data_IF_175804981081
#
_entry.id   IF_175804981081
#
_cell.length_a   1.000
_cell.length_b   1.000
_cell.length_c   1.000
_cell.angle_alpha   90.00
_cell.angle_beta   90.00
_cell.angle_gamma   90.00
#
_symmetry.space_group_name_H-M   'P 1'
#
loop_
_entity.id
_entity.type
_entity.pdbx_description
1 polymer ?
#
# COMPACT_ATOMS: atom_id res chain seq x y z
N UNK A 1 40.57 -20.81 -28.83
CA UNK A 1 38.90 -19.71 -29.48
C UNK A 1 38.47 -20.37 -29.12
N UNK A 2 37.21 -20.16 -28.23
CA UNK A 2 37.37 -18.41 -27.36
C UNK A 2 36.35 -18.97 -26.08
N UNK A 3 36.62 -18.03 -25.09
CA UNK A 3 36.11 -18.24 -24.04
C UNK A 3 34.70 -17.38 -24.39
N UNK A 4 33.37 -17.76 -23.73
CA UNK A 4 32.58 -16.92 -23.13
C UNK A 4 31.79 -17.45 -21.77
N UNK A 5 31.91 -17.18 -20.92
CA UNK A 5 31.60 -17.37 -19.50
C UNK A 5 30.09 -16.83 -19.69
N UNK A 6 29.02 -17.60 -18.85
CA UNK A 6 27.73 -17.39 -17.91
C UNK A 6 27.64 -18.12 -16.41
N UNK A 7 28.01 -17.17 -15.53
CA UNK A 7 28.13 -17.51 -14.41
C UNK A 7 26.57 -16.90 -14.27
N UNK A 8 25.72 -18.23 -13.91
CA UNK A 8 24.51 -18.45 -13.33
C UNK A 8 24.30 -19.41 -12.24
N UNK A 9 24.84 -19.02 -11.01
CA UNK A 9 25.08 -19.51 -9.37
C UNK A 9 24.92 -18.49 -8.52
N UNK A 10 23.37 -18.40 -8.26
CA UNK A 10 23.20 -17.34 -7.60
C UNK A 10 21.54 -17.40 -6.99
N UNK A 11 21.27 -18.03 -5.95
CA UNK A 11 19.95 -18.33 -5.04
C UNK A 11 18.71 -18.50 -5.79
N UNK A 12 18.12 -19.53 -5.05
CA UNK A 12 17.05 -20.14 -5.44
C UNK A 12 16.04 -19.47 -5.86
N UNK A 13 15.55 -19.99 -7.26
CA UNK A 13 14.48 -19.18 -8.06
C UNK A 13 12.77 -19.85 -7.68
N UNK A 14 12.60 -20.23 -6.57
CA UNK A 14 11.13 -20.35 -5.99
C UNK A 14 10.49 -19.62 -7.18
N UNK A 15 9.35 -19.22 -8.21
CA UNK A 15 8.87 -18.42 -8.60
C UNK A 15 8.12 -17.62 -7.97
N UNK A 16 8.20 -16.14 -7.76
CA UNK A 16 7.89 -15.18 -6.99
C UNK A 16 6.51 -15.17 -6.73
N UNK A 17 5.60 -15.72 -5.82
CA UNK A 17 4.52 -16.25 -6.10
C UNK A 17 3.54 -14.84 -6.16
N UNK A 18 3.06 -14.92 -7.95
CA UNK A 18 1.94 -13.95 -8.21
C UNK A 18 1.10 -13.28 -6.88
N UNK A 19 1.54 -12.71 -6.32
CA UNK A 19 0.14 -12.56 -5.29
C UNK A 19 -0.83 -11.48 -5.93
N UNK A 20 -1.71 -11.32 -6.03
CA UNK A 20 -2.99 -10.54 -6.19
C UNK A 20 -2.58 -9.17 -5.69
N UNK A 21 -2.47 -7.99 -6.35
CA UNK A 21 -2.41 -6.60 -6.18
C UNK A 21 -3.42 -5.70 -6.15
N UNK A 22 -4.23 -6.43 -6.44
CA UNK A 22 -5.34 -5.52 -6.93
C UNK A 22 -6.42 -4.72 -6.44
N UNK A 23 -7.46 -5.29 -5.52
CA UNK A 23 -8.54 -5.05 -4.84
C UNK A 23 -8.71 -6.21 -3.46
N UNK A 24 -8.61 -5.41 -2.55
CA UNK A 24 -9.03 -6.55 -1.14
C UNK A 24 -10.90 -7.19 -1.33
N UNK A 25 -11.54 -5.98 -1.50
CA UNK A 25 -12.69 -6.53 -2.11
C UNK A 25 -13.37 -5.20 -2.45
N UNK A 26 -13.45 -5.82 -4.43
CA UNK A 26 -13.65 -4.32 -4.52
C UNK A 26 -15.53 -3.97 -5.06
N UNK A 27 -15.99 -4.77 -4.30
CA UNK A 27 -17.46 -4.97 -4.40
C UNK A 27 -18.06 -4.55 -3.01
N UNK A 28 -17.74 -4.82 -1.76
CA UNK A 28 -17.97 -4.16 -0.78
C UNK A 28 -18.11 -2.78 -0.33
N UNK A 29 -19.31 -2.32 0.23
CA UNK A 29 -18.91 -0.51 0.49
C UNK A 29 -18.01 -0.42 1.85
N UNK A 30 -17.82 -1.40 2.30
CA UNK A 30 -16.91 -1.21 3.56
C UNK A 30 -16.08 -2.75 3.84
N UNK A 31 -14.83 -2.45 3.82
CA UNK A 31 -14.04 -3.64 4.29
C UNK A 31 -12.95 -3.09 5.55
N UNK A 32 -13.01 -4.46 6.76
CA UNK A 32 -12.41 -4.33 7.88
C UNK A 32 -10.89 -4.81 8.02
N UNK A 33 -9.91 -3.82 7.73
CA UNK A 33 -8.16 -4.10 7.84
C UNK A 33 -8.05 -4.52 9.30
N UNK A 34 -6.85 -4.82 9.59
CA UNK A 34 -5.97 -4.78 10.86
C UNK A 34 -4.59 -4.12 10.28
N UNK A 35 -3.82 -2.77 10.71
CA UNK A 35 -2.67 -2.62 10.14
C UNK A 35 -2.08 -2.21 11.37
N UNK A 36 -0.77 -3.08 11.86
CA UNK A 36 0.09 -2.58 12.64
C UNK A 36 -0.61 -3.38 14.16
N UNK A 37 -1.32 -3.76 14.27
CA UNK A 37 -2.11 -4.49 15.25
C UNK A 37 -2.92 -3.43 15.75
N UNK A 38 -3.58 -2.34 14.73
CA UNK A 38 -4.70 -2.24 14.98
C UNK A 38 -5.90 -1.99 13.67
N UNK A 39 -7.36 -1.95 14.21
CA UNK A 39 -8.21 -1.95 12.98
C UNK A 39 -8.90 -0.96 12.46
N UNK A 40 -9.02 -1.05 11.69
CA UNK A 40 -9.63 -0.18 10.24
C UNK A 40 -10.82 -0.35 9.63
N UNK A 41 -12.09 0.48 10.06
CA UNK A 41 -12.54 0.46 8.51
C UNK A 41 -12.89 0.84 7.48
N UNK A 42 -12.24 0.57 6.14
CA UNK A 42 -12.17 1.34 4.94
C UNK A 42 -13.76 1.80 4.63
N UNK A 43 -14.38 2.96 4.46
CA UNK A 43 -15.72 2.85 3.40
C UNK A 43 -15.43 3.36 1.84
N UNK A 44 -16.03 2.31 1.43
CA UNK A 44 -15.54 1.85 -0.62
C UNK A 44 -16.83 3.02 -1.42
N UNK A 45 -16.41 2.88 -2.25
CA UNK A 45 -17.81 3.64 -3.49
C UNK A 45 -17.51 2.75 -4.54
N UNK A 46 -17.52 1.59 -4.31
CA UNK A 46 -17.75 0.59 -5.83
C UNK A 46 -18.20 0.73 -7.09
N UNK A 47 -19.51 1.59 -7.34
CA UNK A 47 -19.93 2.65 -8.52
C UNK A 47 -18.71 3.31 -8.40
N UNK A 48 -17.75 4.04 -8.17
CA UNK A 48 -16.85 5.13 -8.59
C UNK A 48 -15.41 3.84 -9.92
N UNK A 49 -15.62 2.73 -9.19
CA UNK A 49 -14.59 1.83 -9.76
C UNK A 49 -15.30 2.03 -10.97
N UNK A 50 -16.68 1.53 -11.41
CA UNK A 50 -16.85 0.80 -12.59
C UNK A 50 -17.23 1.97 -13.18
N UNK A 51 -17.25 3.72 -13.19
CA UNK A 51 -17.60 4.16 -13.10
C UNK A 51 -17.11 4.89 -15.01
N UNK A 52 -17.91 5.47 -15.72
CA UNK A 52 -17.23 5.58 -17.50
C UNK A 52 -17.31 7.47 -17.26
N UNK A 53 -17.87 7.91 -15.78
CA UNK A 53 -18.09 9.68 -15.98
C UNK A 53 -16.76 9.92 -15.73
N UNK A 54 -16.38 11.12 -15.66
CA UNK A 54 -15.06 12.18 -15.55
C UNK A 54 -14.48 11.89 -14.22
N UNK A 55 -15.53 11.09 -12.91
CA UNK A 55 -15.27 10.73 -11.84
C UNK A 55 -14.56 9.35 -11.23
N UNK A 56 -15.01 8.67 -12.77
CA UNK A 56 -14.64 7.19 -12.01
C UNK A 56 -12.87 7.13 -11.86
N UNK A 57 -12.34 6.31 -10.57
CA UNK A 57 -10.85 6.14 -10.08
C UNK A 57 -11.24 4.85 -9.26
N UNK A 58 -9.81 4.37 -9.40
CA UNK A 58 -9.54 3.23 -8.95
C UNK A 58 -9.05 3.25 -7.70
N UNK A 59 -9.18 4.80 -7.33
CA UNK A 59 -8.87 4.77 -5.38
C UNK A 59 -10.49 5.20 -4.63
N UNK A 60 -11.12 4.76 -5.66
CA UNK A 60 -12.27 4.65 -4.86
C UNK A 60 -13.09 3.14 -3.67
N UNK A 61 -11.47 1.84 -4.23
CA UNK A 61 -12.02 1.02 -3.47
C UNK A 61 -10.34 0.29 -2.63
N UNK A 62 -10.14 -0.35 -2.00
CA UNK A 62 -9.08 -0.52 -0.94
C UNK A 62 -8.11 -1.35 -1.78
N UNK A 63 -6.88 -0.81 -2.46
CA UNK A 63 -5.96 -1.83 -2.72
C UNK A 63 -5.03 -2.49 -1.92
N UNK A 64 -5.18 -4.44 -2.29
CA UNK A 64 -4.40 -5.00 -1.34
C UNK A 64 -3.21 -4.58 -1.42
N UNK A 65 -2.46 -3.81 -2.63
CA UNK A 65 -0.83 -3.30 -2.26
C UNK A 65 -0.84 -2.23 -1.42
N UNK A 66 -1.64 -1.75 -0.90
CA UNK A 66 -1.56 -0.26 -0.05
C UNK A 66 -1.77 -1.13 0.98
N UNK A 67 -2.62 -1.53 0.99
CA UNK A 67 -2.86 -2.91 2.70
C UNK A 67 -1.17 -3.19 2.39
N UNK A 68 -0.79 -4.28 2.33
CA UNK A 68 0.56 -4.87 2.18
C UNK A 68 1.78 -3.30 2.59
N UNK A 69 1.55 -2.90 1.67
CA UNK A 69 2.76 -1.61 2.16
C UNK A 69 2.70 -1.37 3.77
N UNK A 70 1.18 -0.70 3.76
CA UNK A 70 0.85 -0.45 4.91
C UNK A 70 1.34 -1.51 6.64
N UNK A 71 1.18 -2.80 6.36
CA UNK A 71 1.79 -3.89 7.13
C UNK A 71 3.22 -3.75 7.34
N UNK A 72 3.83 -3.74 5.78
CA UNK A 72 5.27 -3.35 5.66
C UNK A 72 5.63 -2.37 6.76
N UNK A 73 4.92 -1.11 6.40
CA UNK A 73 5.86 0.19 7.04
C UNK A 73 4.81 -0.11 8.87
N UNK A 74 4.40 -0.87 9.34
CA UNK A 74 3.69 -0.91 10.49
C UNK A 74 4.88 -2.38 11.08
N UNK A 75 5.81 -2.90 9.98
CA UNK A 75 6.67 -3.86 10.89
C UNK A 75 7.39 -3.24 12.06
N UNK A 76 7.69 -4.00 13.04
CA UNK A 76 8.05 -3.52 14.24
C UNK A 76 9.89 -3.46 14.06
N UNK A 77 10.53 -4.18 12.66
CA UNK A 77 11.37 -4.23 12.17
C UNK A 77 11.83 -3.37 10.79
N UNK A 78 11.03 -2.89 10.89
CA UNK A 78 11.00 -1.88 9.13
C UNK A 78 12.30 -1.01 9.35
N UNK A 79 13.34 -1.39 8.40
CA UNK A 79 14.58 -0.88 8.61
C UNK A 79 14.53 0.60 7.79
N UNK A 80 13.89 0.78 7.41
CA UNK A 80 13.08 2.22 6.45
C UNK A 80 12.75 3.15 7.20
N UNK A 81 12.35 2.75 8.44
CA UNK A 81 11.05 3.28 9.85
C UNK A 81 12.22 3.69 10.66
N UNK A 82 12.96 2.78 10.97
CA UNK A 82 14.36 2.83 11.93
C UNK A 82 14.89 4.15 11.49
N UNK A 83 14.84 4.36 9.52
CA UNK A 83 16.07 5.46 9.59
C UNK A 83 15.21 6.68 9.13
N UNK A 84 14.30 6.87 9.18
CA UNK A 84 13.31 8.31 9.28
C UNK A 84 13.75 9.17 10.63
N UNK A 85 13.92 10.91 10.08
CA UNK A 85 14.53 11.32 11.53
C UNK A 85 12.79 11.55 12.47
N UNK A 86 13.71 11.73 13.39
CA UNK A 86 12.97 11.75 15.00
C UNK A 86 11.43 12.60 14.77
N UNK A 87 9.94 12.11 14.81
CA UNK A 87 9.10 12.94 14.46
C UNK A 87 8.68 13.19 13.09
N UNK A 88 8.43 12.80 11.76
CA UNK A 88 8.69 13.21 10.19
C UNK A 88 6.96 13.34 10.34
N UNK A 89 7.27 14.75 9.34
CA UNK A 89 5.90 14.89 8.96
C UNK A 89 5.58 14.17 7.79
N UNK A 90 4.76 13.27 7.36
CA UNK A 90 4.26 12.65 6.25
C UNK A 90 3.31 12.45 5.33
N UNK A 91 3.65 12.67 3.93
CA UNK A 91 2.48 12.78 2.81
C UNK A 91 2.38 11.92 2.08
N UNK A 92 1.23 11.10 2.08
CA UNK A 92 0.57 10.68 1.08
C UNK A 92 0.25 10.82 -0.12
N UNK A 93 0.75 10.75 -1.37
CA UNK A 93 0.29 10.87 -2.58
C UNK A 93 -0.86 9.83 -3.06
N UNK A 94 -2.11 10.17 -3.20
CA UNK A 94 -3.24 9.00 -3.87
C UNK A 94 -3.36 8.06 -3.20
N UNK A 95 -3.82 8.33 -1.94
CA UNK A 95 -4.67 7.88 -0.51
C UNK A 95 -5.56 7.18 -1.22
N UNK A 96 -6.30 7.68 -1.94
CA UNK A 96 -7.64 6.91 -2.06
C UNK A 96 -8.77 7.33 -1.33
N UNK A 97 -9.26 6.07 -1.32
CA UNK A 97 -10.34 5.82 0.50
C UNK A 97 -9.67 5.47 1.17
N UNK A 98 -8.27 5.50 1.31
CA UNK A 98 -7.66 4.80 2.76
C UNK A 98 -6.48 5.25 2.77
N UNK A 99 -5.73 6.45 3.77
CA UNK A 99 -4.63 6.91 3.83
C UNK A 99 -3.73 5.26 4.77
N UNK A 100 -3.61 3.85 4.51
CA UNK A 100 -3.01 3.03 5.48
C UNK A 100 -2.01 3.31 5.67
N UNK A 101 -0.74 3.68 4.40
CA UNK A 101 0.45 3.76 3.96
C UNK A 101 0.57 5.12 5.39
N UNK A 102 0.41 5.69 5.69
CA UNK A 102 0.94 7.56 6.41
C UNK A 102 0.20 6.67 7.80
N UNK A 103 -0.94 6.47 7.97
CA UNK A 103 -1.60 5.49 9.48
C UNK A 103 -0.62 4.46 10.02
N UNK A 104 0.16 3.91 9.26
CA UNK A 104 0.93 2.67 9.53
C UNK A 104 2.07 3.56 10.46
N UNK A 105 2.32 4.68 10.11
CA UNK A 105 3.42 5.60 10.79
C UNK A 105 3.12 6.74 11.77
N UNK A 106 1.75 6.08 12.26
CA UNK A 106 1.29 7.24 13.34
C UNK A 106 2.13 6.45 14.81
N UNK A 107 3.14 5.42 15.09
CA UNK A 107 4.17 5.58 16.59
C UNK A 107 4.94 6.45 16.35
N UNK A 108 5.59 7.05 15.21
CA UNK A 108 6.63 7.87 14.63
C UNK A 108 6.11 9.25 14.23
N UNK A 109 5.47 9.28 13.50
CA UNK A 109 4.51 10.40 12.89
C UNK A 109 4.16 11.87 13.59
N UNK A 110 4.87 12.91 13.37
CA UNK A 110 4.38 14.24 13.65
C UNK A 110 2.93 14.91 13.30
N UNK A 111 2.58 14.97 11.48
CA UNK A 111 1.94 15.07 11.23
C UNK A 111 1.51 14.54 10.16
N UNK A 112 0.67 14.58 9.51
CA UNK A 112 0.20 14.17 8.16
C UNK A 112 -0.39 15.12 7.00
N UNK A 113 0.09 15.10 5.88
CA UNK A 113 -0.83 15.39 4.54
C UNK A 113 -1.10 14.00 3.88
N UNK A 114 -2.88 14.02 3.97
CA UNK A 114 -2.73 12.94 2.91
C UNK A 114 -3.91 13.62 1.76
N UNK A 115 -3.44 12.85 0.35
CA UNK A 115 -3.98 13.60 -0.49
C UNK A 115 -4.37 12.80 -1.65
N UNK A 116 -5.24 13.07 -2.64
CA UNK A 116 -5.68 12.27 -3.27
C UNK A 116 -6.54 13.33 -4.49
N UNK A 117 -6.41 12.97 -5.99
CA UNK A 117 -7.09 13.89 -6.78
C UNK A 117 -8.53 14.01 -6.78
N UNK A 118 -9.74 15.19 -6.99
CA UNK A 118 -11.03 15.15 -6.57
C UNK A 118 -11.45 14.05 -7.16
N UNK A 119 -12.67 13.90 -7.45
CA UNK A 119 -13.58 12.93 -7.56
C UNK A 119 -14.95 12.73 -7.15
#
# INVERSE_FOLDING_TARGET
>A
MGLVERLTTGFGGEPIASRDLGFVDAKASSVDVTVGGREYTVHQSPAMLSSTRAGGTTGAVLWTAARLFADYLASPRNAVVALLPPRPSVLELGCGVSPLAALALRPVAASYVLSDQPY
#
